data_IF_348293643763
#
_entry.id   IF_348293643763
#
_cell.length_a   1.000
_cell.length_b   1.000
_cell.length_c   1.000
_cell.angle_alpha   90.00
_cell.angle_beta   90.00
_cell.angle_gamma   90.00
#
_symmetry.space_group_name_H-M   'P 1'
#
loop_
_entity.id
_entity.type
_entity.pdbx_description
1 polymer ?
#
# COMPACT_ATOMS: atom_id res chain seq x y z
N UNK A 1 2.15 16.62 13.56
CA UNK A 1 1.13 16.09 12.60
C UNK A 1 1.60 16.27 11.03
N UNK A 2 1.53 15.73 10.49
CA UNK A 2 2.04 15.61 8.73
C UNK A 2 0.58 15.45 8.11
N UNK A 3 -0.15 16.32 6.90
CA UNK A 3 -0.89 16.47 6.39
C UNK A 3 -0.80 16.80 4.83
N UNK A 4 -0.71 15.44 3.96
CA UNK A 4 -0.37 15.24 2.60
C UNK A 4 -1.76 15.41 1.71
N UNK A 5 -1.65 16.24 0.16
CA UNK A 5 -2.39 15.77 -0.43
C UNK A 5 -1.59 15.65 -1.75
N UNK A 6 -2.39 14.33 -2.75
CA UNK A 6 -1.37 14.12 -3.56
C UNK A 6 -2.82 13.76 -4.94
N UNK A 7 -2.38 14.76 -5.46
CA UNK A 7 -3.38 15.02 -6.84
C UNK A 7 -2.47 14.14 -8.59
N UNK A 8 -2.45 13.03 -9.22
CA UNK A 8 -1.84 12.71 -10.24
C UNK A 8 -3.17 12.51 -11.51
N UNK A 9 -2.71 13.15 -12.63
CA UNK A 9 -3.37 12.95 -13.09
C UNK A 9 -2.87 12.19 -14.38
N UNK A 10 -2.78 11.24 -15.25
CA UNK A 10 -2.60 11.26 -16.49
C UNK A 10 -3.54 11.26 -17.95
N UNK A 11 -2.55 13.20 -18.04
CA UNK A 11 -2.66 13.45 -18.99
C UNK A 11 -2.81 12.58 -20.31
N UNK A 12 -3.82 12.22 -21.85
CA UNK A 12 -3.06 11.91 -23.01
C UNK A 12 -2.02 12.84 -23.30
N UNK A 13 -1.10 12.98 -23.79
CA UNK A 13 -0.39 13.45 -25.16
C UNK A 13 -0.92 13.40 -25.77
N UNK A 14 -1.59 14.90 -25.83
CA UNK A 14 -1.77 16.01 -26.70
C UNK A 14 -0.80 15.67 -27.49
N UNK A 15 -0.65 15.36 -29.12
CA UNK A 15 0.82 15.77 -30.11
C UNK A 15 1.06 16.79 -30.10
N UNK A 16 2.25 17.77 -29.39
CA UNK A 16 2.75 18.52 -29.55
C UNK A 16 3.40 18.83 -28.28
N UNK A 17 3.40 18.62 -26.97
CA UNK A 17 3.83 19.22 -25.67
C UNK A 17 4.91 18.17 -24.99
N UNK A 18 6.14 18.16 -25.48
CA UNK A 18 6.92 18.11 -24.32
C UNK A 18 7.54 18.40 -23.07
N UNK A 19 6.25 18.74 -22.05
CA UNK A 19 6.54 18.94 -20.98
C UNK A 19 6.31 17.81 -19.70
N UNK A 20 6.63 17.31 -19.27
CA UNK A 20 6.33 16.02 -18.52
C UNK A 20 6.55 16.75 -16.98
N UNK A 21 6.90 17.86 -16.41
CA UNK A 21 6.95 18.28 -15.03
C UNK A 21 6.17 19.45 -14.26
N UNK A 22 4.78 19.69 -15.04
CA UNK A 22 4.33 20.45 -14.18
C UNK A 22 3.33 19.96 -13.16
N UNK A 23 3.18 19.66 -11.27
CA UNK A 23 2.37 19.12 -10.85
C UNK A 23 1.13 20.07 -10.90
N UNK A 24 0.26 19.46 -11.88
CA UNK A 24 -1.30 20.18 -12.47
C UNK A 24 -1.96 19.45 -11.14
N UNK A 25 -2.21 20.26 -10.07
CA UNK A 25 -3.79 19.82 -9.49
C UNK A 25 -4.84 20.44 -10.28
N UNK A 26 -4.99 19.51 -11.57
CA UNK A 26 -6.42 19.70 -12.36
C UNK A 26 -7.67 19.43 -11.47
N UNK A 27 -8.02 20.54 -11.02
CA UNK A 27 -9.48 20.32 -10.51
C UNK A 27 -10.73 20.15 -11.79
N UNK A 28 -11.30 19.20 -11.67
CA UNK A 28 -11.89 18.90 -13.17
C UNK A 28 -12.97 20.12 -13.24
N UNK A 29 -13.12 21.20 -14.80
CA UNK A 29 -14.03 21.56 -15.21
C UNK A 29 -15.21 20.78 -15.04
N UNK A 30 -16.26 21.23 -14.19
CA UNK A 30 -17.76 20.98 -14.15
C UNK A 30 -18.18 20.00 -15.13
N UNK A 31 -17.76 20.82 -16.12
CA UNK A 31 -18.50 19.87 -17.33
C UNK A 31 -17.94 18.25 -17.38
N UNK A 32 -16.23 17.77 -17.17
CA UNK A 32 -16.09 17.08 -17.42
C UNK A 32 -16.37 15.84 -16.72
N UNK A 33 -17.08 16.05 -15.52
CA UNK A 33 -17.68 15.16 -14.06
C UNK A 33 -18.85 14.59 -14.57
N UNK A 34 -19.65 15.36 -15.30
CA UNK A 34 -20.96 14.89 -15.56
C UNK A 34 -20.74 14.19 -17.15
N UNK A 35 -20.04 14.21 -18.28
CA UNK A 35 -19.65 13.44 -19.07
C UNK A 35 -18.99 12.09 -19.11
N UNK A 36 -18.70 12.15 -17.81
CA UNK A 36 -17.89 11.08 -17.06
C UNK A 36 -18.74 10.29 -16.48
N UNK A 37 -19.49 10.67 -16.11
CA UNK A 37 -20.80 9.93 -15.51
C UNK A 37 -21.62 9.45 -16.19
N UNK A 38 -22.15 9.56 -17.62
CA UNK A 38 -22.58 9.30 -18.78
C UNK A 38 -21.83 8.25 -19.33
N UNK A 39 -20.65 8.57 -19.50
CA UNK A 39 -19.85 7.65 -20.92
C UNK A 39 -18.48 7.03 -19.77
N UNK A 40 -18.14 6.98 -19.01
CA UNK A 40 -17.15 6.72 -18.33
C UNK A 40 -16.08 7.15 -17.71
N UNK A 41 -14.78 7.41 -17.77
CA UNK A 41 -14.10 8.07 -16.84
C UNK A 41 -12.98 8.47 -18.52
N UNK A 42 -12.91 9.56 -18.60
CA UNK A 42 -12.44 10.46 -19.59
C UNK A 42 -10.51 11.00 -19.43
N UNK A 43 -10.53 10.80 -18.11
CA UNK A 43 -9.10 11.23 -17.80
C UNK A 43 -9.03 10.26 -16.56
N UNK A 44 -7.78 9.38 -16.50
CA UNK A 44 -7.11 8.67 -15.34
C UNK A 44 -6.49 9.92 -14.00
N UNK A 45 -7.50 10.03 -13.09
CA UNK A 45 -7.35 11.04 -11.74
C UNK A 45 -7.02 9.90 -10.75
N UNK A 46 -5.91 9.88 -10.16
CA UNK A 46 -5.73 9.76 -9.12
C UNK A 46 -5.45 10.84 -7.64
N UNK A 47 -6.59 10.31 -6.67
CA UNK A 47 -6.46 11.41 -5.82
C UNK A 47 -6.09 10.68 -4.42
N UNK A 48 -5.05 11.60 -3.42
CA UNK A 48 -5.10 10.94 -1.98
C UNK A 48 -4.58 11.73 -1.14
N UNK A 49 -5.12 11.50 -0.06
CA UNK A 49 -5.12 12.59 1.27
C UNK A 49 -4.60 11.06 2.24
N UNK A 50 -2.97 12.08 2.70
CA UNK A 50 -2.63 11.02 3.86
C UNK A 50 -2.37 11.80 4.75
N UNK A 51 -2.57 11.65 5.75
CA UNK A 51 -2.85 12.00 7.47
C UNK A 51 -1.65 10.88 8.06
N UNK A 52 -0.51 11.96 9.02
CA UNK A 52 0.25 10.73 9.76
C UNK A 52 0.45 11.91 11.11
N UNK A 53 0.18 11.00 12.54
CA UNK A 53 0.44 11.38 13.77
C UNK A 53 1.69 10.25 14.21
N UNK A 54 2.79 11.51 14.41
CA UNK A 54 3.80 11.01 15.00
C UNK A 54 3.85 11.13 16.76
N UNK A 55 4.32 10.54 17.84
CA UNK A 55 4.51 10.89 19.08
C UNK A 55 5.85 10.27 19.75
N UNK A 56 5.95 11.34 20.64
CA UNK A 56 7.04 10.42 21.81
C UNK A 56 6.70 10.80 23.04
N UNK A 57 6.89 10.00 23.66
CA UNK A 57 7.00 10.16 25.36
C UNK A 57 5.15 10.46 25.64
N UNK A 58 3.98 9.79 25.33
CA UNK A 58 2.74 9.70 24.64
C UNK A 58 2.61 9.90 26.66
N UNK A 59 1.67 10.67 27.09
CA UNK A 59 0.97 10.93 28.04
C UNK A 59 -0.39 9.87 28.38
N UNK A 60 -0.62 9.01 27.67
CA UNK A 60 -2.03 8.43 27.89
C UNK A 60 -1.14 6.89 28.17
N UNK A 61 -1.84 6.28 29.40
CA UNK A 61 -1.77 4.90 29.03
C UNK A 61 -1.94 3.91 28.58
N UNK A 62 -2.65 4.11 27.63
CA UNK A 62 -3.03 3.12 26.88
C UNK A 62 -2.55 2.42 25.52
N UNK A 63 -1.74 3.90 24.85
CA UNK A 63 -0.26 3.20 24.24
C UNK A 63 0.90 3.01 25.25
N UNK A 64 1.49 2.26 24.31
CA UNK A 64 3.55 1.99 25.09
C UNK A 64 3.86 3.67 24.66
N UNK A 65 4.44 4.03 26.15
CA UNK A 65 4.31 5.51 26.65
C UNK A 65 5.55 6.16 25.57
N UNK A 66 6.73 5.18 24.81
CA UNK A 66 7.85 6.01 24.33
C UNK A 66 7.71 6.40 23.12
N UNK A 67 7.16 6.07 22.25
CA UNK A 67 7.16 6.37 20.35
C UNK A 67 6.03 5.58 19.83
N UNK A 68 5.41 6.98 18.74
CA UNK A 68 4.75 5.83 18.25
C UNK A 68 4.52 6.26 16.76
N UNK A 69 3.54 6.23 15.69
CA UNK A 69 3.08 6.57 14.55
C UNK A 69 1.67 5.90 14.49
N UNK A 70 0.51 6.52 13.75
CA UNK A 70 0.03 6.74 13.11
C UNK A 70 -0.18 6.66 12.01
N UNK A 71 -0.53 6.51 10.91
CA UNK A 71 -1.11 6.78 9.75
C UNK A 71 -2.09 6.02 8.68
N UNK A 72 -2.79 7.19 7.72
CA UNK A 72 -3.86 7.28 7.52
C UNK A 72 -3.31 7.87 5.66
N UNK A 73 -4.21 6.66 4.63
CA UNK A 73 -4.16 7.37 2.93
C UNK A 73 -5.33 7.16 2.47
N UNK A 74 -5.91 7.78 2.65
CA UNK A 74 -7.30 7.99 2.07
C UNK A 74 -7.31 7.75 0.24
N UNK A 75 -7.78 7.47 -0.67
CA UNK A 75 -7.81 8.25 -2.04
C UNK A 75 -8.96 7.72 -2.63
N UNK A 76 -8.72 7.77 -3.81
CA UNK A 76 -10.18 7.63 -4.84
C UNK A 76 -9.19 7.62 -6.43
N UNK A 77 -10.08 7.02 -7.30
CA UNK A 77 -10.25 7.20 -8.80
C UNK A 77 -11.85 7.99 -8.99
N UNK A 78 -11.81 9.25 -9.88
CA UNK A 78 -12.49 9.97 -10.40
C UNK A 78 -13.44 10.59 -9.10
N UNK A 79 -14.20 11.52 -9.71
CA UNK A 79 -14.56 12.64 -8.86
C UNK A 79 -16.09 12.31 -8.69
N UNK A 80 -17.14 12.46 -8.09
CA UNK A 80 -18.23 12.83 -8.46
C UNK A 80 -18.17 14.23 -7.51
N UNK A 81 -19.52 15.26 -8.60
CA UNK A 81 -20.01 16.98 -8.01
C UNK A 81 -20.96 15.85 -6.76
N UNK A 82 -20.26 17.10 -5.67
CA UNK A 82 -21.12 16.79 -3.91
C UNK A 82 -21.49 17.90 -3.37
N UNK A 83 -22.19 17.95 -2.27
CA UNK A 83 -22.48 19.78 -1.99
C UNK A 83 -23.76 20.59 -2.82
N UNK A 84 -23.83 21.73 -2.20
CA UNK A 84 -24.47 22.66 -3.39
C UNK A 84 -23.85 22.92 -4.35
N UNK A 85 -24.65 22.80 -5.35
CA UNK A 85 -24.21 23.13 -6.54
C UNK A 85 -22.87 22.46 -7.28
N UNK A 86 -22.88 20.92 -6.82
CA UNK A 86 -21.86 20.12 -7.11
C UNK A 86 -20.62 20.35 -7.00
N UNK A 87 -20.24 21.65 -6.79
CA UNK A 87 -18.66 22.19 -6.47
C UNK A 87 -18.12 21.42 -5.58
N UNK A 88 -18.02 20.50 -4.36
CA UNK A 88 -17.30 19.90 -3.58
C UNK A 88 -17.28 18.56 -4.37
N UNK A 89 -16.07 18.34 -4.73
CA UNK A 89 -15.61 16.97 -5.27
C UNK A 89 -15.66 15.57 -4.09
N UNK A 90 -16.18 15.00 -4.87
CA UNK A 90 -16.54 13.72 -3.67
C UNK A 90 -15.58 12.28 -4.32
N UNK A 91 -14.80 11.55 -3.99
CA UNK A 91 -14.56 10.40 -3.89
C UNK A 91 -15.02 9.38 -4.25
N UNK A 92 -14.98 8.92 -5.80
CA UNK A 92 -16.34 8.13 -6.65
C UNK A 92 -15.76 6.64 -5.77
N UNK A 93 -14.75 6.11 -5.76
CA UNK A 93 -14.11 4.99 -5.59
C UNK A 93 -13.10 4.51 -5.32
N UNK A 94 -13.96 4.68 -3.28
CA UNK A 94 -12.85 4.87 -2.51
C UNK A 94 -11.67 4.12 -2.04
N UNK A 95 -10.34 4.15 -1.58
CA UNK A 95 -9.76 3.31 -1.31
C UNK A 95 -8.99 3.60 -0.32
N UNK A 96 -8.47 3.01 1.09
CA UNK A 96 -7.84 3.32 2.46
C UNK A 96 -6.86 2.80 2.51
N UNK A 97 -5.45 3.09 3.16
CA UNK A 97 -5.06 2.47 3.78
C UNK A 97 -4.56 2.58 5.33
N UNK A 98 -4.75 2.27 6.51
CA UNK A 98 -4.32 2.83 7.44
C UNK A 98 -3.66 1.44 8.25
N UNK A 99 -2.22 2.44 9.10
CA UNK A 99 -1.60 1.50 9.87
C UNK A 99 -1.22 2.38 11.10
N UNK A 100 -0.34 1.81 11.92
CA UNK A 100 0.20 2.08 13.52
C UNK A 100 1.35 1.45 14.09
N UNK A 101 1.99 1.82 14.12
CA UNK A 101 3.37 1.33 14.75
C UNK A 101 3.96 1.92 16.02
N UNK A 102 4.01 0.89 16.77
CA UNK A 102 4.75 1.51 18.42
C UNK A 102 6.24 1.01 18.43
N UNK A 103 6.93 1.82 18.87
CA UNK A 103 8.35 1.85 19.55
C UNK A 103 9.06 1.92 20.62
N UNK A 104 9.83 0.86 20.78
CA UNK A 104 10.82 0.75 22.14
C UNK A 104 11.75 0.19 21.91
N UNK A 105 13.08 0.52 22.62
CA UNK A 105 14.31 -0.04 22.54
C UNK A 105 14.07 -1.68 22.80
N UNK A 106 13.44 -2.12 23.56
CA UNK A 106 13.41 -3.54 23.35
C UNK A 106 12.46 -3.83 22.54
N UNK A 107 11.76 -3.24 22.04
CA UNK A 107 10.71 -4.28 20.92
C UNK A 107 10.01 -3.27 19.84
N UNK A 108 9.60 -3.17 18.63
CA UNK A 108 8.79 -3.19 17.86
C UNK A 108 7.64 -3.39 17.68
N UNK A 109 6.38 -3.03 17.21
CA UNK A 109 4.48 -3.77 16.85
C UNK A 109 4.68 -2.64 15.89
N UNK A 110 4.13 -2.98 14.74
CA UNK A 110 3.45 -2.74 13.79
C UNK A 110 2.03 -3.74 13.10
N UNK A 111 0.87 -2.50 12.54
CA UNK A 111 0.25 -3.09 11.33
C UNK A 111 -0.39 -2.17 10.83
N UNK A 112 -0.49 -2.69 9.72
CA UNK A 112 -1.58 -2.11 8.39
C UNK A 112 -2.55 -3.08 8.00
N UNK A 113 -3.53 -2.01 7.70
CA UNK A 113 -4.95 -2.53 7.01
C UNK A 113 -5.02 -1.84 5.86
N UNK A 114 -5.23 -2.62 4.25
CA UNK A 114 -5.12 -1.90 3.33
C UNK A 114 -6.80 -2.59 2.68
N UNK A 115 -7.82 -1.71 1.80
CA UNK A 115 -8.51 -2.01 1.26
C UNK A 115 -9.35 -1.14 0.70
N UNK A 116 -8.32 -2.16 -0.60
CA UNK A 116 -8.14 -1.44 -1.99
C UNK A 116 -9.42 -1.86 -3.03
N UNK A 117 -10.20 -2.38 -2.68
CA UNK A 117 -11.85 -2.66 -3.67
C UNK A 117 -12.73 -2.24 -3.51
N UNK A 118 -13.26 -2.08 -4.74
CA UNK A 118 -14.53 -0.90 -5.28
C UNK A 118 -15.41 -1.62 -5.99
N UNK A 119 -16.50 -1.98 -5.67
CA UNK A 119 -17.64 -3.06 -5.81
C UNK A 119 -17.79 -2.47 -7.67
N UNK A 120 -17.57 -1.27 -8.05
CA UNK A 120 -17.32 -0.52 -9.24
C UNK A 120 -16.54 -0.12 -10.27
N UNK A 121 -15.61 -0.15 -9.48
CA UNK A 121 -14.37 0.76 -10.18
C UNK A 121 -12.91 -0.47 -9.89
N UNK A 122 -12.14 -1.21 -10.64
CA UNK A 122 -10.93 -1.45 -10.48
C UNK A 122 -9.82 -0.48 -10.88
N UNK A 123 -9.47 -0.20 -9.34
CA UNK A 123 -8.38 1.21 -9.01
C UNK A 123 -7.07 0.24 -10.42
N UNK A 124 -6.44 1.42 -10.76
CA UNK A 124 -4.86 1.20 -11.41
C UNK A 124 -5.64 0.89 -12.83
N UNK A 125 -7.00 0.75 -13.11
CA UNK A 125 -7.26 0.31 -14.85
C UNK A 125 -7.69 1.68 -14.60
N UNK A 126 -7.87 1.59 -16.42
CA UNK A 126 -8.10 2.90 -17.29
C UNK A 126 -8.85 2.16 -18.76
N UNK A 127 -9.92 2.71 -19.51
CA UNK A 127 -9.91 1.99 -20.80
C UNK A 127 -9.46 2.71 -21.79
N UNK A 128 -8.75 3.95 -21.73
CA UNK A 128 -8.11 4.48 -22.58
C UNK A 128 -6.27 4.01 -22.60
N UNK A 129 -6.19 2.74 -21.86
CA UNK A 129 -4.48 2.79 -21.42
C UNK A 129 -4.51 1.21 -21.40
N UNK A 130 -4.54 0.37 -22.18
CA UNK A 130 -4.76 -0.89 -21.65
C UNK A 130 -3.76 -1.65 -20.76
N UNK A 131 -2.14 -0.92 -20.20
CA UNK A 131 -1.70 -1.16 -19.31
C UNK A 131 -2.19 -0.69 -17.77
N UNK A 132 -3.01 0.20 -18.11
CA UNK A 132 -3.53 0.98 -16.51
C UNK A 132 -2.43 1.92 -16.00
N UNK A 133 -2.15 1.79 -14.63
CA UNK A 133 -1.04 2.31 -14.05
C UNK A 133 -0.18 1.79 -13.74
N UNK A 134 0.07 1.23 -14.63
CA UNK A 134 2.00 0.79 -14.64
C UNK A 134 2.60 1.19 -15.83
N UNK A 135 4.08 1.10 -15.49
CA UNK A 135 5.30 1.21 -16.35
C UNK A 135 5.90 0.03 -16.27
N UNK A 136 6.49 -0.56 -17.90
CA UNK A 136 7.59 -1.70 -17.79
C UNK A 136 7.12 -2.77 -16.92
N UNK A 137 5.70 -2.93 -16.89
CA UNK A 137 4.69 -4.14 -16.23
C UNK A 137 4.79 -4.06 -14.71
N UNK A 138 5.48 -3.24 -13.91
CA UNK A 138 5.46 -2.66 -12.85
C UNK A 138 4.68 -1.29 -12.33
N UNK A 139 3.23 -2.01 -11.27
CA UNK A 139 2.16 -1.02 -11.16
C UNK A 139 2.76 0.33 -10.51
N UNK A 140 2.38 1.41 -10.86
CA UNK A 140 3.14 2.33 -10.00
C UNK A 140 2.33 2.89 -8.64
N UNK A 141 1.83 1.76 -8.00
CA UNK A 141 0.78 2.25 -6.74
C UNK A 141 0.79 1.07 -5.86
N UNK A 142 -0.21 0.96 -4.79
CA UNK A 142 0.36 -0.37 -4.19
C UNK A 142 0.26 -2.09 -4.61
N UNK A 143 1.26 -2.56 -3.73
CA UNK A 143 1.58 -3.75 -4.57
C UNK A 143 0.29 -4.88 -4.96
N UNK A 144 -0.76 -4.90 -4.32
CA UNK A 144 -2.15 -5.77 -4.57
C UNK A 144 -2.90 -5.25 -5.65
N UNK A 145 -2.35 -4.27 -6.12
CA UNK A 145 -3.69 -3.60 -7.21
C UNK A 145 -4.89 -3.09 -6.68
N UNK A 146 -5.87 -2.77 -7.53
CA UNK A 146 -6.85 -2.19 -7.52
C UNK A 146 -8.07 -2.79 -6.95
N UNK A 147 -7.76 -4.37 -6.58
CA UNK A 147 -9.08 -5.30 -6.00
C UNK A 147 -8.53 -5.81 -4.80
N UNK A 148 -7.63 -5.79 -4.13
CA UNK A 148 -6.80 -6.08 -3.17
C UNK A 148 -7.74 -5.58 -1.57
N UNK A 149 -7.89 -6.35 -0.89
CA UNK A 149 -7.73 -6.53 0.38
C UNK A 149 -6.34 -7.05 1.38
N UNK A 150 -5.61 -6.57 2.28
CA UNK A 150 -4.71 -6.99 3.47
C UNK A 150 -4.91 -6.90 4.79
N UNK A 151 -4.38 -7.48 5.52
CA UNK A 151 -3.98 -7.05 6.53
C UNK A 151 -2.19 -7.38 6.83
N UNK A 152 -1.54 -6.58 7.26
CA UNK A 152 -0.38 -7.02 7.86
C UNK A 152 -0.01 -6.60 8.98
N UNK A 153 1.21 -7.14 9.38
CA UNK A 153 1.40 -6.90 11.01
C UNK A 153 3.31 -6.96 11.20
N UNK A 154 3.77 -6.38 12.01
CA UNK A 154 5.33 -7.19 12.15
C UNK A 154 5.36 -6.63 13.76
N UNK A 155 6.22 -7.79 14.58
CA UNK A 155 6.87 -8.22 15.93
C UNK A 155 8.44 -7.79 15.31
N UNK A 156 9.48 -6.88 16.42
CA UNK A 156 10.48 -7.42 16.51
C UNK A 156 10.85 -7.16 18.09
N UNK A 157 11.65 -8.07 18.54
CA UNK A 157 12.23 -7.97 19.55
C UNK A 157 13.85 -8.09 20.18
N UNK A 158 14.23 -7.32 20.91
CA UNK A 158 15.43 -6.90 20.83
C UNK A 158 15.82 -7.11 22.42
N UNK A 159 16.16 -8.68 23.31
CA UNK A 159 16.18 -8.95 24.49
C UNK A 159 18.05 -8.39 24.88
N UNK A 160 17.49 -7.54 25.64
CA UNK A 160 18.77 -7.16 26.40
C UNK A 160 20.22 -7.98 26.89
N UNK A 161 20.80 -7.16 26.33
CA UNK A 161 22.31 -7.84 26.94
C UNK A 161 22.72 -9.03 25.44
N UNK A 162 21.42 -9.34 24.73
CA UNK A 162 21.75 -10.55 23.27
C UNK A 162 22.10 -9.69 22.72
N UNK A 163 23.51 -9.05 21.56
CA UNK A 163 23.65 -8.69 19.80
C UNK A 163 22.33 -9.23 19.39
N UNK A 164 21.60 -9.54 18.80
CA UNK A 164 20.52 -10.29 18.37
C UNK A 164 19.05 -8.93 18.06
N UNK A 165 18.31 -9.16 17.04
CA UNK A 165 17.05 -8.90 17.14
C UNK A 165 15.85 -10.26 16.35
N UNK A 166 14.80 -10.87 17.21
CA UNK A 166 14.04 -11.44 16.49
C UNK A 166 12.98 -10.65 15.87
N UNK A 167 12.33 -11.22 14.59
CA UNK A 167 11.32 -10.53 13.60
C UNK A 167 10.41 -11.97 13.70
N UNK A 168 9.33 -11.36 13.86
CA UNK A 168 7.92 -12.21 13.21
C UNK A 168 7.07 -11.29 12.29
N UNK A 169 6.80 -11.62 10.79
CA UNK A 169 5.95 -10.99 9.86
C UNK A 169 5.03 -11.70 9.52
N UNK A 170 3.46 -11.56 10.20
CA UNK A 170 2.19 -12.03 9.23
C UNK A 170 1.48 -10.94 8.08
N UNK A 171 1.17 -11.81 6.88
CA UNK A 171 0.30 -10.81 6.21
C UNK A 171 -1.06 -11.89 5.89
N UNK A 172 -2.29 -11.58 5.72
CA UNK A 172 -3.24 -11.90 4.68
C UNK A 172 -3.36 -10.58 3.81
N UNK A 173 -3.26 -11.33 2.67
CA UNK A 173 -3.53 -11.02 1.10
C UNK A 173 -4.72 -11.57 0.38
N UNK A 174 -5.61 -10.59 -0.03
CA UNK A 174 -6.98 -11.16 -0.92
C UNK A 174 -7.15 -10.15 -2.01
N UNK A 175 -7.39 -10.68 -3.38
CA UNK A 175 -7.89 -9.87 -4.56
C UNK A 175 -8.75 -11.18 -5.18
N UNK A 176 -9.85 -10.20 -5.38
CA UNK A 176 -11.13 -10.36 -6.32
C UNK A 176 -12.10 -9.24 -6.90
N UNK A 177 -11.57 -9.18 -7.88
CA UNK A 177 -13.08 -8.08 -9.03
C UNK A 177 -13.62 -8.95 -10.30
N UNK A 178 -14.30 -10.21 -10.14
CA UNK A 178 -15.21 -10.18 -11.65
C UNK A 178 -15.78 -9.63 -12.06
N UNK A 179 -16.04 -9.29 -13.30
CA UNK A 179 -15.20 -9.84 -14.25
C UNK A 179 -14.10 -9.39 -14.68
N UNK A 180 -13.89 -8.14 -14.04
CA UNK A 180 -12.23 -7.01 -14.32
C UNK A 180 -11.17 -7.78 -14.07
N UNK A 181 -10.86 -8.67 -13.13
CA UNK A 181 -9.43 -9.38 -12.58
C UNK A 181 -9.34 -10.32 -13.62
N UNK A 182 -8.29 -11.28 -13.96
CA UNK A 182 -7.94 -11.91 -14.94
C UNK A 182 -8.21 -13.19 -13.37
N UNK A 183 -8.10 -13.18 -12.70
CA UNK A 183 -8.72 -13.92 -11.38
C UNK A 183 -9.05 -13.66 -9.94
N UNK A 184 -8.83 -14.25 -9.20
CA UNK A 184 -9.18 -14.05 -7.69
C UNK A 184 -8.03 -14.88 -6.83
N UNK A 185 -7.80 -14.06 -5.89
CA UNK A 185 -6.91 -14.87 -5.06
C UNK A 185 -6.92 -14.35 -3.66
N UNK A 186 -6.08 -15.57 -2.58
CA UNK A 186 -6.02 -15.75 -1.60
C UNK A 186 -4.31 -15.76 -1.27
N UNK A 187 -3.71 -14.90 0.06
CA UNK A 187 -2.29 -15.18 0.56
C UNK A 187 -2.65 -15.48 1.84
N UNK A 188 -1.52 -16.27 2.57
CA UNK A 188 -1.04 -16.05 4.24
C UNK A 188 0.16 -16.19 3.78
N UNK A 189 0.94 -15.88 4.94
CA UNK A 189 2.64 -15.53 4.93
C UNK A 189 2.57 -15.27 6.17
N UNK A 190 3.51 -16.16 6.98
CA UNK A 190 4.35 -15.72 7.88
C UNK A 190 5.81 -15.87 7.87
N UNK A 191 6.53 -15.15 8.27
CA UNK A 191 7.90 -14.89 8.17
C UNK A 191 8.74 -14.43 10.05
N UNK A 192 9.49 -15.27 9.69
CA UNK A 192 10.59 -15.31 11.38
C UNK A 192 11.52 -14.72 10.72
N UNK A 193 12.49 -13.66 11.25
CA UNK A 193 13.17 -13.11 10.85
C UNK A 193 14.44 -12.89 12.17
N UNK A 194 15.77 -13.24 11.98
CA UNK A 194 17.06 -13.68 13.20
C UNK A 194 18.04 -12.45 12.11
N UNK A 195 18.05 -11.15 13.46
CA UNK A 195 19.11 -10.42 12.80
C UNK A 195 20.59 -10.30 13.79
N UNK A 196 21.24 -10.09 13.38
CA UNK A 196 22.52 -10.16 14.41
C UNK A 196 22.96 -8.31 14.05
N UNK A 197 22.93 -7.81 15.80
CA UNK A 197 23.28 -6.38 16.00
C UNK A 197 24.38 -6.23 15.87
N UNK A 198 24.52 -4.73 15.64
CA UNK A 198 26.07 -4.19 15.55
C UNK A 198 26.32 -4.45 16.94
N UNK A 199 27.71 -4.93 17.41
CA UNK A 199 28.53 -4.61 18.48
C UNK A 199 29.12 -3.13 18.84
N UNK A 200 29.23 -2.86 19.95
CA UNK A 200 30.13 -1.41 20.01
C UNK A 200 31.68 -1.43 19.65
N UNK A 201 32.18 -2.61 19.06
CA UNK A 201 33.51 -2.89 19.47
C UNK A 201 34.01 -2.39 18.13
N UNK A 202 34.10 -1.50 17.59
CA UNK A 202 34.16 -0.69 15.99
C UNK A 202 34.70 -1.41 14.74
N UNK A 203 34.77 -2.69 15.06
CA UNK A 203 34.61 -3.45 13.37
C UNK A 203 33.33 -3.91 13.32
N UNK A 204 32.69 -3.56 11.89
CA UNK A 204 31.49 -3.34 11.60
C UNK A 204 31.78 -5.00 11.42
N UNK A 205 30.46 -5.99 12.61
CA UNK A 205 29.77 -6.98 12.09
C UNK A 205 29.09 -7.01 10.70
N UNK A 206 30.17 -8.48 10.21
CA UNK A 206 29.13 -8.66 8.89
C UNK A 206 27.51 -8.66 9.12
N UNK A 207 26.45 -8.00 9.00
CA UNK A 207 25.22 -7.92 9.16
C UNK A 207 24.41 -9.32 8.81
N UNK A 208 24.18 -10.42 9.83
CA UNK A 208 23.92 -11.88 9.11
C UNK A 208 22.17 -11.77 9.60
N UNK A 209 21.12 -11.52 8.12
CA UNK A 209 19.98 -11.63 8.40
C UNK A 209 19.62 -13.01 8.06
N UNK A 210 18.92 -13.72 8.72
CA UNK A 210 18.54 -14.88 8.38
C UNK A 210 16.78 -14.85 8.50
N UNK A 211 15.79 -15.29 7.01
CA UNK A 211 14.72 -15.42 7.12
C UNK A 211 14.24 -16.80 6.48
N UNK A 212 13.16 -16.76 7.60
CA UNK A 212 12.41 -18.35 7.60
C UNK A 212 10.92 -17.86 6.74
N UNK A 213 10.43 -17.83 5.75
CA UNK A 213 8.69 -17.66 5.61
C UNK A 213 8.49 -18.92 4.79
N UNK A 214 6.99 -19.46 5.02
CA UNK A 214 5.84 -20.23 4.90
C UNK A 214 4.71 -19.47 4.18
N UNK A 215 4.02 -19.81 3.48
CA UNK A 215 3.32 -19.03 2.77
C UNK A 215 2.19 -20.14 2.07
N UNK A 216 0.57 -19.62 2.21
CA UNK A 216 0.11 -20.69 1.34
C UNK A 216 -0.44 -19.32 0.73
N UNK A 217 -1.03 -19.68 -0.35
CA UNK A 217 -1.78 -18.79 -1.84
C UNK A 217 -2.78 -19.99 -2.85
N UNK A 218 -3.82 -19.80 -2.83
CA UNK A 218 -4.89 -19.86 -3.53
C UNK A 218 -5.48 -19.31 -4.59
N UNK A 219 -4.90 -19.40 -5.44
CA UNK A 219 -5.70 -18.24 -6.64
C UNK A 219 -6.49 -19.49 -7.81
N UNK A 220 -7.70 -18.49 -8.26
CA UNK A 220 -8.73 -19.18 -9.13
C UNK A 220 -8.75 -17.81 -10.23
N UNK A 221 -8.06 -18.45 -11.58
CA UNK A 221 -8.28 -18.26 -12.79
C UNK A 221 -10.10 -17.76 -13.30
N UNK A 222 -10.42 -16.47 -14.07
CA UNK A 222 -11.38 -16.29 -15.08
C UNK A 222 -11.85 -18.15 -15.67
N UNK A 223 -11.23 -18.31 -16.09
CA UNK A 223 -10.94 -19.89 -16.89
C UNK A 223 -12.08 -20.92 -15.61
N UNK A 224 -11.75 -21.24 -14.60
CA UNK A 224 -12.45 -21.99 -13.87
C UNK A 224 -10.79 -22.80 -13.66
N UNK A 225 -9.27 -22.20 -13.55
CA UNK A 225 -8.48 -23.06 -13.35
C UNK A 225 -8.36 -22.82 -11.92
N UNK A 226 -8.38 -23.45 -11.03
CA UNK A 226 -7.78 -23.39 -9.72
C UNK A 226 -5.98 -23.91 -9.32
N UNK A 227 -5.32 -23.20 -8.80
CA UNK A 227 -3.69 -23.11 -8.29
C UNK A 227 -3.95 -23.16 -7.86
N UNK A 228 -2.93 -24.19 -6.38
CA UNK A 228 -2.94 -23.88 -4.64
C UNK A 228 -1.66 -24.22 -4.62
N UNK A 229 -1.09 -23.26 -3.99
CA UNK A 229 0.44 -23.21 -3.31
C UNK A 229 0.53 -23.32 -2.05
N UNK A 230 1.69 -24.11 -1.59
CA UNK A 230 1.74 -23.69 -0.48
C UNK A 230 3.72 -24.17 -0.08
N UNK A 231 4.40 -23.45 0.48
CA UNK A 231 5.65 -23.57 0.57
C UNK A 231 6.21 -22.80 1.29
N UNK A 232 7.74 -23.24 1.48
CA UNK A 232 8.96 -22.99 2.59
C UNK A 232 9.98 -22.00 1.72
N UNK A 233 10.25 -20.86 2.50
CA UNK A 233 11.32 -20.12 1.47
C UNK A 233 12.47 -19.87 2.71
N UNK A 234 13.74 -20.19 2.45
CA UNK A 234 15.04 -19.84 3.59
C UNK A 234 15.70 -18.66 2.68
N UNK A 235 16.07 -17.76 3.02
CA UNK A 235 17.14 -16.71 2.63
C UNK A 235 18.19 -16.95 3.47
N UNK A 236 19.22 -16.26 3.16
CA UNK A 236 20.16 -15.31 4.21
C UNK A 236 20.54 -14.29 3.43
N UNK A 237 20.63 -12.71 4.00
CA UNK A 237 20.95 -11.70 3.31
C UNK A 237 22.90 -11.09 4.31
N UNK A 238 23.56 -11.16 3.94
CA UNK A 238 25.13 -10.90 4.37
C UNK A 238 25.31 -9.23 3.89
N UNK A 239 25.29 -8.32 5.26
CA UNK A 239 25.59 -7.10 4.90
C UNK A 239 27.24 -7.28 4.21
N UNK A 240 27.72 -6.42 3.50
CA UNK A 240 28.64 -6.34 2.42
C UNK A 240 29.37 -4.87 3.76
N UNK A 241 30.45 -5.33 3.99
CA UNK A 241 31.08 -4.16 4.97
C UNK A 241 31.54 -2.49 3.82
#
# INVERSE_FOLDING_TARGET
>A
MRVAATHTAMAAAEEGTLWPDLMAINFPIIGTTWLEQEVGPATDRLFAVQFEGRWRDAPWPLLPSRAGRVWWEYGGTDFLPSGPAGVVPQISAPASVVGIALYDPAWDLSGEYAELRHDKVLWYSNSSFPEGYSHERWLMGHALGGSGESITGTLRVRPSGLKVEFGLEVAHKSWDMPPRTPGSGERRQVTLVLRRLPGGDGKQPRLGTLNLSWFREDVRGRRGDEARGEGWRVWATVGMP
#
